data_IF_575219429574
#
_entry.id   IF_575219429574
#
_cell.length_a   1.000
_cell.length_b   1.000
_cell.length_c   1.000
_cell.angle_alpha   90.00
_cell.angle_beta   90.00
_cell.angle_gamma   90.00
#
_symmetry.space_group_name_H-M   'P 1'
#
loop_
_entity.id
_entity.type
_entity.pdbx_description
1 polymer ?
#
# COMPACT_ATOMS: atom_id res chain seq x y z
N UNK A 1 8.18 -12.14 1.05
CA UNK A 1 7.93 -12.73 -0.73
C UNK A 1 8.51 -14.05 0.14
N UNK A 2 9.78 -14.51 0.68
CA UNK A 2 9.83 -15.63 0.73
C UNK A 2 8.56 -16.95 1.59
N UNK A 3 8.18 -16.52 2.51
CA UNK A 3 6.72 -17.34 3.12
C UNK A 3 5.70 -17.59 1.61
N UNK A 4 5.68 -16.29 0.95
CA UNK A 4 4.69 -16.90 -0.32
C UNK A 4 5.04 -17.78 -1.54
N UNK A 5 6.18 -18.16 -1.68
CA UNK A 5 6.85 -18.70 -2.40
C UNK A 5 6.97 -20.39 -1.98
N UNK A 6 6.65 -20.75 -0.71
CA UNK A 6 6.88 -21.86 -0.13
C UNK A 6 5.69 -22.48 0.60
N UNK A 7 4.28 -21.21 1.29
CA UNK A 7 3.44 -22.42 1.22
C UNK A 7 2.15 -21.75 0.73
N UNK A 8 1.84 -22.55 -0.29
CA UNK A 8 0.55 -22.73 -1.25
C UNK A 8 -0.47 -21.91 0.13
N UNK A 9 -0.79 -22.07 1.33
CA UNK A 9 -1.96 -21.88 1.80
C UNK A 9 -1.73 -20.13 2.38
N UNK A 10 -0.21 -19.61 1.99
CA UNK A 10 -0.04 -18.26 2.84
C UNK A 10 -1.38 -17.03 2.37
N UNK A 11 -1.49 -16.90 1.62
CA UNK A 11 -3.42 -16.05 1.65
C UNK A 11 -4.20 -16.44 2.03
N UNK A 12 -4.49 -18.15 1.78
CA UNK A 12 -5.49 -18.04 2.65
C UNK A 12 -5.61 -18.13 4.05
N UNK A 13 -5.24 -18.79 4.52
CA UNK A 13 -4.42 -18.83 5.97
C UNK A 13 -4.53 -17.33 6.31
N UNK A 14 -3.78 -16.68 5.84
CA UNK A 14 -4.01 -15.06 6.23
C UNK A 14 -5.53 -14.64 6.02
N UNK A 15 -6.36 -14.62 5.13
CA UNK A 15 -7.67 -14.09 4.94
C UNK A 15 -8.49 -15.00 5.68
N UNK A 16 -8.58 -15.81 5.79
CA UNK A 16 -9.58 -16.63 6.86
C UNK A 16 -8.99 -16.11 8.53
N UNK A 17 -8.11 -15.92 8.88
CA UNK A 17 -7.78 -15.42 10.11
C UNK A 17 -7.82 -13.77 10.26
N UNK A 18 -7.90 -12.88 9.16
CA UNK A 18 -8.84 -12.03 8.87
C UNK A 18 -10.16 -12.16 8.88
N UNK A 19 -10.85 -12.93 8.30
CA UNK A 19 -12.35 -13.24 8.77
C UNK A 19 -12.73 -13.61 9.80
N UNK A 20 -12.16 -14.24 10.89
CA UNK A 20 -12.53 -14.52 11.92
C UNK A 20 -12.07 -13.43 12.84
N UNK A 21 -11.44 -13.15 12.32
CA UNK A 21 -10.43 -11.47 13.46
C UNK A 21 -11.42 -10.81 14.02
N UNK A 22 -12.33 -10.04 11.94
CA UNK A 22 -13.17 -8.87 12.26
C UNK A 22 -14.84 -9.31 12.72
N UNK A 23 -15.04 -10.76 12.06
CA UNK A 23 -16.72 -10.82 12.27
C UNK A 23 -16.21 -11.18 13.89
N UNK A 24 -15.28 -12.06 14.95
CA UNK A 24 -15.20 -11.47 16.62
C UNK A 24 -15.43 -10.00 16.72
N UNK A 25 -14.62 -9.12 16.27
CA UNK A 25 -14.34 -7.98 16.58
C UNK A 25 -16.03 -7.22 16.44
N UNK A 26 -16.51 -7.42 15.09
CA UNK A 26 -17.87 -6.79 14.38
C UNK A 26 -19.05 -7.58 15.54
N UNK A 27 -19.01 -8.33 15.61
CA UNK A 27 -19.90 -9.05 17.15
C UNK A 27 -19.80 -8.62 18.14
N UNK A 28 -18.31 -8.10 18.78
CA UNK A 28 -18.39 -7.43 20.40
C UNK A 28 -18.81 -6.12 20.30
N UNK A 29 -18.26 -5.12 18.83
CA UNK A 29 -19.15 -4.15 19.51
C UNK A 29 -20.93 -3.94 18.99
N UNK A 30 -21.42 -4.88 18.34
CA UNK A 30 -23.28 -4.94 18.80
C UNK A 30 -23.20 -5.56 19.57
N UNK A 31 -22.46 -6.13 20.60
CA UNK A 31 -23.06 -6.70 21.46
C UNK A 31 -22.88 -5.24 22.69
N UNK A 32 -21.72 -4.68 22.73
CA UNK A 32 -21.07 -3.56 23.43
C UNK A 32 -21.85 -2.09 23.27
N UNK A 33 -22.25 -1.71 21.82
CA UNK A 33 -22.46 -0.26 22.00
C UNK A 33 -23.75 -0.41 21.60
N UNK A 34 -24.87 0.71 21.88
CA UNK A 34 -26.32 0.89 22.19
C UNK A 34 -26.64 1.73 21.23
N UNK A 35 -26.09 2.30 20.56
CA UNK A 35 -26.41 3.68 19.87
C UNK A 35 -25.76 3.99 18.81
N UNK A 36 -26.07 2.68 17.74
CA UNK A 36 -25.61 2.66 16.23
C UNK A 36 -25.37 3.74 15.46
N UNK A 37 -27.51 3.47 15.43
CA UNK A 37 -28.24 4.71 14.87
C UNK A 37 -27.93 5.80 15.33
N UNK A 38 -27.60 6.41 16.17
CA UNK A 38 -27.71 7.96 16.69
C UNK A 38 -27.21 8.21 15.54
N UNK A 39 -28.03 9.92 15.09
CA UNK A 39 -27.41 10.21 13.80
C UNK A 39 -28.04 12.29 14.24
N UNK A 40 -26.58 12.91 14.20
CA UNK A 40 -26.86 13.85 14.26
C UNK A 40 -25.84 14.79 13.34
N UNK A 41 -26.12 15.53 12.56
CA UNK A 41 -25.23 16.45 11.86
C UNK A 41 -25.06 17.75 12.33
N UNK A 42 -23.50 18.32 12.13
CA UNK A 42 -22.92 19.50 12.78
C UNK A 42 -21.82 19.75 11.69
N UNK A 43 -22.40 21.24 11.60
CA UNK A 43 -20.81 21.58 10.97
C UNK A 43 -19.76 21.90 11.10
N UNK A 44 -19.02 21.47 12.26
CA UNK A 44 -17.86 21.05 12.32
C UNK A 44 -17.68 19.84 12.36
N UNK A 45 -18.04 18.94 11.25
CA UNK A 45 -17.95 17.90 10.86
C UNK A 45 -17.20 17.91 9.66
N UNK A 46 -17.63 19.26 8.89
CA UNK A 46 -16.39 19.57 7.89
C UNK A 46 -15.06 18.88 8.24
N UNK A 47 -14.68 19.84 9.32
CA UNK A 47 -13.64 19.85 9.88
C UNK A 47 -12.61 18.17 9.20
N UNK A 48 -13.40 17.42 10.34
CA UNK A 48 -13.19 15.58 10.55
C UNK A 48 -13.35 15.04 8.87
N UNK A 49 -13.68 15.67 7.98
CA UNK A 49 -13.86 15.27 6.48
C UNK A 49 -12.32 15.96 6.26
N UNK A 50 -11.75 17.07 6.03
CA UNK A 50 -10.11 17.23 6.03
C UNK A 50 -9.33 16.69 6.88
N UNK A 51 -9.46 16.54 8.16
CA UNK A 51 -8.71 15.13 8.82
C UNK A 51 -8.99 13.84 7.94
N UNK A 52 -9.84 13.71 7.81
CA UNK A 52 -10.00 11.99 7.05
C UNK A 52 -8.94 11.56 5.97
N UNK A 53 -9.29 13.29 4.90
CA UNK A 53 -8.57 13.16 4.01
C UNK A 53 -6.95 13.43 4.16
N UNK A 54 -6.56 13.95 5.14
CA UNK A 54 -4.85 13.99 5.47
C UNK A 54 -4.28 12.61 5.78
N UNK A 55 -5.62 12.22 7.20
CA UNK A 55 -5.07 10.46 7.62
C UNK A 55 -4.98 9.59 6.67
N UNK A 56 -5.91 9.64 5.47
CA UNK A 56 -5.85 8.65 4.31
C UNK A 56 -4.07 8.94 3.33
N UNK A 57 -3.71 10.02 3.88
CA UNK A 57 -2.18 10.03 2.93
C UNK A 57 -1.36 10.08 3.68
N UNK A 58 -1.72 9.81 5.01
CA UNK A 58 -0.82 9.16 6.32
C UNK A 58 -1.07 7.57 6.30
N UNK A 59 -1.91 7.37 6.12
CA UNK A 59 -2.28 5.87 5.91
C UNK A 59 -1.42 5.01 5.22
N UNK A 60 -1.66 6.15 3.43
CA UNK A 60 -1.11 5.38 2.81
C UNK A 60 0.51 5.30 2.95
N UNK A 61 1.28 6.57 2.80
CA UNK A 61 2.47 6.27 3.35
C UNK A 61 3.05 5.45 4.34
N UNK A 62 2.50 5.45 5.18
CA UNK A 62 3.04 4.05 6.78
C UNK A 62 2.66 3.31 6.15
N UNK A 63 1.63 2.57 5.33
CA UNK A 63 1.57 1.71 4.97
C UNK A 63 2.46 1.44 3.85
N UNK A 64 2.65 1.92 2.70
CA UNK A 64 4.08 1.51 2.05
C UNK A 64 4.95 1.31 2.82
N UNK A 65 5.68 2.35 3.68
CA UNK A 65 6.40 2.26 4.41
C UNK A 65 7.19 1.27 5.14
N UNK A 66 5.60 0.29 5.93
CA UNK A 66 5.81 -0.59 6.53
C UNK A 66 6.40 -2.21 5.68
N UNK A 67 5.75 -1.82 4.64
CA UNK A 67 5.85 -3.21 3.26
C UNK A 67 7.28 -3.40 3.33
N UNK A 68 8.07 -1.85 3.72
CA UNK A 68 9.71 -2.28 3.47
C UNK A 68 10.86 -2.11 4.53
N UNK A 69 9.53 -2.52 5.67
CA UNK A 69 10.17 -2.46 7.05
C UNK A 69 11.16 -1.15 7.49
N UNK A 70 10.53 -0.20 6.94
CA UNK A 70 11.41 1.27 7.35
C UNK A 70 11.24 1.77 8.58
N UNK A 71 9.90 1.19 9.87
CA UNK A 71 9.74 1.71 10.95
C UNK A 71 10.50 1.09 11.81
N UNK A 72 11.04 1.86 13.00
CA UNK A 72 12.35 0.93 14.11
C UNK A 72 11.57 1.28 15.59
N UNK A 73 11.20 0.49 16.17
CA UNK A 73 11.68 -1.27 15.99
C UNK A 73 11.37 -1.65 15.01
N UNK A 74 11.99 -2.92 14.14
CA UNK A 74 11.28 -3.73 13.17
C UNK A 74 10.16 -4.36 13.32
N UNK A 75 10.14 -4.49 14.21
CA UNK A 75 8.45 -5.30 15.02
C UNK A 75 7.29 -4.39 14.58
N UNK A 76 7.37 -3.03 14.83
CA UNK A 76 6.24 -1.98 14.39
C UNK A 76 5.90 -2.27 13.11
N UNK A 77 6.54 -2.63 12.08
CA UNK A 77 6.18 -2.41 10.81
C UNK A 77 5.26 -3.75 10.44
N UNK A 78 5.27 -4.51 11.12
CA UNK A 78 4.19 -5.64 11.03
C UNK A 78 2.85 -5.20 11.92
N UNK A 79 2.80 -4.44 12.91
CA UNK A 79 1.58 -4.17 13.82
C UNK A 79 1.03 -2.80 12.67
N UNK A 80 1.80 -2.15 12.44
CA UNK A 80 0.99 -1.10 12.05
C UNK A 80 0.92 -0.90 10.80
N UNK A 81 1.74 -2.01 10.00
CA UNK A 81 1.10 -2.45 8.30
C UNK A 81 0.00 -3.46 8.67
N UNK A 82 -0.49 -4.17 9.61
CA UNK A 82 -1.48 -5.02 9.50
C UNK A 82 -2.72 -3.81 9.83
N UNK A 83 -2.20 -3.06 10.65
CA UNK A 83 -3.39 -1.91 10.79
C UNK A 83 -4.01 -1.14 9.50
N UNK A 84 -3.07 -0.86 9.06
CA UNK A 84 -2.91 -0.15 7.44
C UNK A 84 -4.00 -0.80 6.69
N UNK A 85 -3.38 -2.14 6.79
CA UNK A 85 -3.90 -2.81 5.71
C UNK A 85 -5.03 -3.42 6.07
N UNK A 86 -5.30 -3.45 7.64
CA UNK A 86 -7.16 -3.64 7.35
C UNK A 86 -8.01 -2.19 7.52
N UNK A 87 -7.29 -0.91 7.58
CA UNK A 87 -7.87 -0.07 7.48
C UNK A 87 -8.21 0.17 5.78
N UNK A 88 -7.22 -0.17 5.23
CA UNK A 88 -7.55 0.11 3.10
C UNK A 88 -7.82 -1.26 2.66
N UNK A 89 -8.66 -2.23 3.84
CA UNK A 89 -9.30 -3.25 3.30
C UNK A 89 -8.38 -4.12 2.75
N UNK A 90 -7.29 -4.19 2.31
CA UNK A 90 -6.39 -5.38 1.62
C UNK A 90 -5.40 -6.48 2.26
N UNK A 91 -5.28 -5.86 3.33
CA UNK A 91 -4.74 -6.48 4.06
C UNK A 91 -2.60 -6.60 3.85
N UNK A 92 -1.88 -6.60 4.77
CA UNK A 92 -0.69 -5.99 4.57
C UNK A 92 0.17 -6.92 4.41
N UNK A 93 0.01 -8.36 3.98
CA UNK A 93 0.47 -9.01 3.24
C UNK A 93 0.20 -9.51 1.93
N UNK A 94 -1.21 -9.11 1.79
CA UNK A 94 -1.74 -8.70 0.14
C UNK A 94 -1.05 -7.77 -0.53
N UNK A 95 -0.70 -6.77 0.16
CA UNK A 95 -0.29 -5.46 -0.17
C UNK A 95 0.97 -5.65 -0.41
N UNK A 96 1.83 -5.88 0.15
CA UNK A 96 3.13 -6.41 0.32
C UNK A 96 3.91 -7.20 -0.48
N UNK A 97 3.46 -8.16 -0.93
CA UNK A 97 3.59 -9.09 -2.45
C UNK A 97 3.46 -8.36 -3.52
N UNK A 98 1.95 -8.31 -3.59
CA UNK A 98 2.28 -6.63 -4.86
C UNK A 98 3.07 -6.12 -4.94
N UNK A 99 3.42 -5.38 -4.28
CA UNK A 99 4.16 -4.08 -3.85
C UNK A 99 5.68 -4.30 -4.54
N UNK A 100 5.84 -5.30 -3.71
CA UNK A 100 7.46 -5.85 -4.13
C UNK A 100 7.54 -6.21 -5.72
N UNK A 101 6.40 -6.99 -5.74
CA UNK A 101 6.33 -7.28 -7.55
C UNK A 101 6.52 -6.30 -8.17
N UNK A 102 5.30 -5.22 -8.26
CA UNK A 102 5.55 -4.06 -8.79
C UNK A 102 7.04 -3.34 -9.03
N UNK A 103 7.83 -3.42 -7.68
CA UNK A 103 9.13 -2.95 -7.60
C UNK A 103 10.33 -4.35 -8.75
N UNK A 104 9.89 -5.31 -8.68
CA UNK A 104 10.89 -6.37 -9.67
C UNK A 104 10.90 -5.82 -10.95
N UNK A 105 9.12 -5.77 -11.07
CA UNK A 105 9.04 -5.97 -12.49
C UNK A 105 8.36 -4.20 -13.03
N UNK A 106 8.80 -3.56 -12.45
CA UNK A 106 8.53 -2.46 -12.75
C UNK A 106 8.19 -1.86 -14.24
N UNK A 107 6.91 -1.30 -14.21
CA UNK A 107 6.64 -0.98 -15.98
C UNK A 107 6.81 -2.12 -16.89
N UNK A 108 6.91 -3.77 -16.88
CA UNK A 108 6.46 -4.76 -17.11
C UNK A 108 4.72 -5.00 -17.34
N UNK A 109 4.38 -4.94 -18.79
CA UNK A 109 2.78 -5.23 -18.82
C UNK A 109 2.29 -6.30 -18.45
N UNK A 110 3.09 -7.19 -18.62
CA UNK A 110 2.45 -8.69 -18.10
C UNK A 110 2.61 -9.15 -16.60
N UNK A 111 4.04 -8.71 -15.68
CA UNK A 111 4.26 -8.99 -14.79
C UNK A 111 4.24 -7.58 -13.82
N UNK A 112 3.59 -6.51 -13.85
CA UNK A 112 3.60 -5.34 -13.07
C UNK A 112 2.38 -5.45 -12.84
N UNK A 113 1.97 -5.85 -11.33
CA UNK A 113 0.28 -5.40 -10.63
C UNK A 113 0.01 -4.62 -11.20
N UNK A 114 0.23 -3.52 -11.91
CA UNK A 114 -0.19 -2.14 -11.55
C UNK A 114 0.35 -1.22 -12.84
N UNK A 115 0.82 -1.47 -14.33
CA UNK A 115 1.83 -0.91 -15.10
C UNK A 115 0.64 0.41 -15.93
N UNK A 116 0.84 1.72 -15.70
CA UNK A 116 -0.32 2.64 -16.24
C UNK A 116 -0.12 2.98 -17.65
N UNK A 117 0.81 2.36 -18.61
CA UNK A 117 1.44 2.51 -19.98
C UNK A 117 0.10 2.23 -20.48
N UNK A 118 -0.51 3.35 -21.39
CA UNK A 118 -1.53 3.01 -22.68
C UNK A 118 -2.89 3.35 -22.44
N UNK A 119 -2.93 3.89 -20.85
CA UNK A 119 -4.45 3.97 -19.45
C UNK A 119 -4.64 5.14 -19.48
N UNK A 120 -5.77 5.71 -19.37
CA UNK A 120 -6.49 7.00 -18.78
C UNK A 120 -6.28 6.40 -17.07
N UNK A 121 -6.25 8.12 -16.53
CA UNK A 121 -6.24 7.15 -15.04
C UNK A 121 -7.65 7.13 -14.59
N UNK A 122 -8.73 7.20 -15.13
CA UNK A 122 -9.52 5.99 -14.86
C UNK A 122 -9.74 4.72 -14.75
N UNK A 123 -9.10 4.47 -16.42
CA UNK A 123 -8.80 3.08 -17.01
C UNK A 123 -7.89 2.45 -15.65
N UNK A 124 -6.64 3.41 -15.49
CA UNK A 124 -5.81 2.78 -14.61
C UNK A 124 -7.01 2.03 -13.35
N UNK A 125 -7.22 3.12 -12.92
CA UNK A 125 -7.85 3.23 -11.45
C UNK A 125 -8.70 1.60 -11.41
N UNK A 126 -9.67 1.14 -12.74
CA UNK A 126 -10.64 0.70 -12.79
C UNK A 126 -9.49 -0.87 -13.31
N UNK A 127 -8.86 -0.99 -13.66
CA UNK A 127 -8.22 -1.84 -14.52
C UNK A 127 -6.94 -2.72 -13.54
N UNK A 128 -6.51 -1.91 -12.46
CA UNK A 128 -5.07 -1.99 -11.37
C UNK A 128 -5.64 -3.26 -11.05
N UNK A 129 -6.72 -3.09 -9.92
CA UNK A 129 -7.00 -4.58 -9.30
C UNK A 129 -7.23 -5.53 -9.98
N UNK A 130 -7.83 -5.76 -10.70
CA UNK A 130 -7.80 -7.05 -11.87
C UNK A 130 -6.34 -7.40 -12.18
N UNK A 131 -5.69 -6.17 -12.79
CA UNK A 131 -4.30 -7.09 -13.19
C UNK A 131 -3.35 -7.44 -12.18
N UNK A 132 -3.74 -6.78 -10.88
CA UNK A 132 -2.75 -7.03 -9.68
C UNK A 132 -3.36 -8.44 -9.06
N UNK A 133 -4.37 -9.10 -9.25
CA UNK A 133 -5.18 -10.23 -8.91
C UNK A 133 -4.90 -11.74 -9.93
N UNK A 134 -4.47 -10.86 -11.33
CA UNK A 134 -4.13 -11.44 -12.40
C UNK A 134 -2.75 -11.96 -12.27
N UNK A 135 -1.44 -11.14 -11.96
CA UNK A 135 -0.21 -11.07 -11.52
C UNK A 135 0.11 -12.18 -10.50
N UNK A 136 -0.82 -11.66 -9.04
CA UNK A 136 -0.51 -12.97 -8.00
C UNK A 136 -1.10 -14.13 -8.60
N UNK A 137 -2.00 -14.48 -8.94
CA UNK A 137 -2.44 -15.64 -9.74
C UNK A 137 -1.12 -16.46 -10.40
N UNK A 138 -0.72 -15.72 -11.22
CA UNK A 138 0.79 -16.10 -12.36
C UNK A 138 1.69 -16.43 -11.70
N UNK A 139 1.60 -15.45 -10.53
CA UNK A 139 2.89 -15.71 -9.63
C UNK A 139 2.80 -17.12 -8.57
N UNK A 140 1.26 -17.25 -8.47
CA UNK A 140 1.26 -18.67 -7.41
C UNK A 140 1.48 -19.73 -8.16
N UNK A 141 1.41 -19.99 -9.44
CA UNK A 141 0.95 -21.03 -10.10
C UNK A 141 2.79 -21.21 -10.82
N UNK A 142 3.38 -20.02 -10.92
CA UNK A 142 4.80 -20.18 -11.09
C UNK A 142 5.57 -20.97 -9.88
N UNK A 143 4.95 -20.88 -8.57
CA UNK A 143 6.05 -21.38 -7.45
C UNK A 143 5.07 -22.47 -7.19
N UNK A 144 3.97 -22.77 -7.25
CA UNK A 144 3.27 -23.91 -6.44
C UNK A 144 2.60 -25.34 -7.80
N UNK A 145 2.90 -24.73 -8.90
CA UNK A 145 2.32 -25.33 -10.06
C UNK A 145 1.05 -24.80 -10.47
N UNK A 146 0.29 -25.14 -11.47
CA UNK A 146 -1.20 -25.36 -11.74
C UNK A 146 -1.57 -26.70 -11.64
N UNK A 147 -2.35 -27.25 -10.63
CA UNK A 147 -3.35 -28.20 -10.97
C UNK A 147 -4.72 -27.79 -10.26
N UNK A 148 -5.59 -28.76 -10.09
CA UNK A 148 -6.97 -28.92 -10.00
C UNK A 148 -7.19 -28.13 -8.79
N UNK A 149 -6.13 -28.73 -7.47
CA UNK A 149 -5.88 -28.37 -6.39
C UNK A 149 -5.47 -27.04 -6.06
N UNK A 150 -4.35 -26.18 -6.98
CA UNK A 150 -4.36 -25.30 -6.80
C UNK A 150 -5.18 -24.20 -7.39
N UNK A 151 -5.98 -24.68 -7.98
CA UNK A 151 -6.91 -23.83 -9.22
C UNK A 151 -8.36 -23.58 -7.57
N UNK A 152 -8.53 -24.68 -7.27
CA UNK A 152 -9.35 -24.99 -6.04
C UNK A 152 -9.00 -23.46 -4.64
N UNK A 153 -7.84 -23.46 -4.70
CA UNK A 153 -7.13 -23.09 -3.77
C UNK A 153 -6.85 -21.32 -3.92
N UNK A 154 -6.54 -20.91 -5.07
CA UNK A 154 -6.79 -19.49 -5.81
C UNK A 154 -8.49 -18.91 -5.20
N UNK A 155 -9.58 -20.04 -5.92
CA UNK A 155 -10.54 -19.49 -6.25
C UNK A 155 -11.22 -19.70 -4.38
N UNK A 156 -10.80 -20.31 -3.35
CA UNK A 156 -10.97 -20.14 -2.13
C UNK A 156 -10.42 -18.98 -1.46
N UNK A 157 -8.68 -18.82 -1.96
CA UNK A 157 -8.15 -17.38 -1.43
C UNK A 157 -9.13 -16.19 -2.08
N UNK A 158 -9.58 -16.10 -2.67
CA UNK A 158 -10.38 -14.95 -3.63
C UNK A 158 -11.61 -14.89 -2.62
N UNK A 159 -12.42 -15.75 -2.59
CA UNK A 159 -13.49 -15.88 -2.13
C UNK A 159 -13.80 -15.55 -0.20
N UNK A 160 -12.78 -16.06 0.64
CA UNK A 160 -12.48 -15.86 1.90
C UNK A 160 -11.92 -14.43 1.98
N UNK A 161 -11.07 -13.40 0.62
CA UNK A 161 -10.61 -12.08 0.75
C UNK A 161 -12.17 -11.38 0.99
N UNK A 162 -12.75 -11.90 -0.57
CA UNK A 162 -14.27 -10.51 -0.77
C UNK A 162 -14.88 -11.18 0.67
N UNK A 163 -14.79 -11.96 1.35
CA UNK A 163 -16.10 -11.86 2.26
C UNK A 163 -15.07 -11.90 4.04
N UNK A 164 -13.38 -11.39 4.08
CA UNK A 164 -12.96 -10.65 4.41
C UNK A 164 -13.18 -8.95 4.63
N UNK A 165 -13.05 -8.85 3.34
CA UNK A 165 -13.28 -6.75 2.71
C UNK A 165 -14.90 -6.84 3.06
N UNK A 166 -15.59 -7.46 3.26
CA UNK A 166 -17.27 -7.15 3.80
C UNK A 166 -17.13 -7.45 5.16
N UNK A 167 -16.58 -8.24 5.85
CA UNK A 167 -16.54 -8.44 7.16
C UNK A 167 -15.61 -7.06 7.72
N UNK A 168 -14.21 -6.42 7.22
CA UNK A 168 -13.59 -4.87 7.44
C UNK A 168 -14.53 -3.72 7.72
N UNK A 169 -15.15 -3.97 6.36
CA UNK A 169 -16.34 -3.02 6.02
C UNK A 169 -17.35 -2.61 7.10
N UNK A 170 -17.85 -3.70 7.45
CA UNK A 170 -18.71 -4.17 8.84
C UNK A 170 -18.19 -3.18 10.08
N UNK A 171 -16.90 -3.78 10.36
CA UNK A 171 -16.20 -3.65 11.28
C UNK A 171 -15.95 -2.25 11.23
N UNK A 172 -15.47 -1.66 10.56
CA UNK A 172 -15.23 0.02 10.17
C UNK A 172 -16.56 0.98 10.40
N UNK A 173 -17.55 0.34 9.82
CA UNK A 173 -18.80 1.27 10.23
C UNK A 173 -19.50 0.61 11.07
N UNK A 174 -19.02 0.07 12.40
CA UNK A 174 -19.79 -0.45 13.39
C UNK A 174 -19.08 0.44 14.37
N UNK A 175 -17.52 0.41 14.33
CA UNK A 175 -16.63 1.30 14.65
C UNK A 175 -16.80 3.10 14.85
N UNK A 176 -16.89 3.57 13.72
CA UNK A 176 -17.02 4.39 13.29
C UNK A 176 -18.59 5.35 13.83
N UNK A 177 -19.41 4.72 13.48
CA UNK A 177 -20.76 4.67 13.38
C UNK A 177 -21.22 5.69 12.07
N UNK A 178 -22.60 5.63 11.80
CA UNK A 178 -22.70 5.75 10.26
C UNK A 178 -22.14 7.08 9.91
N UNK A 179 -21.91 8.01 11.23
CA UNK A 179 -21.54 9.62 11.30
C UNK A 179 -20.64 9.51 10.36
N UNK A 180 -19.60 8.78 11.28
CA UNK A 180 -17.79 8.83 11.15
C UNK A 180 -17.49 8.21 9.85
N UNK A 181 -18.23 6.85 9.81
CA UNK A 181 -18.20 6.42 8.62
C UNK A 181 -17.99 7.42 7.43
N UNK A 182 -18.87 8.00 7.20
CA UNK A 182 -19.86 8.62 6.05
C UNK A 182 -18.56 9.66 6.00
N UNK A 183 -18.42 10.46 6.86
CA UNK A 183 -17.55 12.06 6.88
C UNK A 183 -16.17 11.74 7.38
N UNK A 184 -15.63 10.53 8.38
CA UNK A 184 -14.06 10.58 8.09
C UNK A 184 -13.83 9.37 7.51
N UNK A 185 -14.26 8.08 7.66
CA UNK A 185 -13.60 6.88 6.89
C UNK A 185 -13.56 7.01 5.68
N UNK A 186 -14.84 7.04 5.00
CA UNK A 186 -14.86 7.29 3.23
C UNK A 186 -13.84 8.19 3.10
N UNK A 187 -14.08 9.67 3.19
CA UNK A 187 -13.23 10.48 2.83
C UNK A 187 -11.84 9.90 2.88
N UNK A 188 -11.06 9.51 4.07
CA UNK A 188 -9.73 8.98 4.00
C UNK A 188 -9.55 7.75 3.52
N UNK A 189 -10.29 6.80 3.00
CA UNK A 189 -10.18 5.74 2.36
C UNK A 189 -9.81 5.93 0.73
N UNK A 190 -11.00 6.85 0.51
CA UNK A 190 -10.59 7.82 -0.82
C UNK A 190 -9.60 8.23 -1.09
N UNK A 191 -8.81 9.07 -0.10
CA UNK A 191 -7.65 9.63 0.32
C UNK A 191 -6.48 8.75 -0.29
N UNK A 192 -6.42 7.58 0.49
CA UNK A 192 -5.65 6.73 0.55
C UNK A 192 -5.70 6.20 -0.79
N UNK A 193 -6.27 5.76 -1.53
CA UNK A 193 -6.68 5.30 -2.68
C UNK A 193 -6.56 5.63 -3.78
N UNK A 194 -7.00 7.40 -3.87
CA UNK A 194 -6.64 7.83 -4.87
C UNK A 194 -5.14 8.62 -5.12
N UNK A 195 -4.70 8.74 -3.85
CA UNK A 195 -3.67 8.93 -3.99
C UNK A 195 -2.30 8.15 -4.11
N UNK A 196 -2.65 6.95 -3.75
CA UNK A 196 -1.88 5.43 -4.01
C UNK A 196 -1.84 5.56 -6.20
N UNK A 197 -3.05 5.78 -6.51
CA UNK A 197 -3.49 5.37 -7.26
C UNK A 197 -2.46 6.60 -8.48
N UNK A 198 -3.03 8.06 -7.88
CA UNK A 198 -2.28 8.85 -8.85
C UNK A 198 -1.10 9.06 -8.88
N UNK A 199 -0.14 8.48 -7.89
CA UNK A 199 1.25 8.40 -7.79
C UNK A 199 1.96 7.37 -8.51
N UNK A 200 1.05 6.45 -8.44
CA UNK A 200 1.42 4.87 -9.20
C UNK A 200 1.42 6.10 -10.96
N UNK A 201 0.14 6.24 -11.20
CA UNK A 201 0.25 6.49 -12.79
C UNK A 201 0.51 7.60 -13.41
N UNK A 202 1.10 8.86 -12.29
CA UNK A 202 1.99 10.39 -12.77
C UNK A 202 3.56 9.62 -12.72
N UNK A 203 3.71 8.83 -12.11
CA UNK A 203 5.53 8.75 -11.86
C UNK A 203 5.52 7.32 -13.06
N UNK A 204 4.94 6.75 -13.29
CA UNK A 204 4.93 5.74 -14.41
C UNK A 204 5.08 6.34 -15.62
N UNK A 205 5.73 7.57 -16.45
CA UNK A 205 5.20 7.44 -18.06
C UNK A 205 6.31 7.35 -18.99
N UNK A 206 5.89 7.62 -20.07
CA UNK A 206 6.91 7.11 -21.03
C UNK A 206 8.01 8.58 -20.87
N UNK A 207 9.44 8.79 -21.48
CA UNK A 207 10.01 9.65 -21.80
C UNK A 207 9.77 9.66 -23.25
N UNK A 208 11.11 10.79 -23.76
CA UNK A 208 10.65 11.20 -24.88
C UNK A 208 11.57 10.23 -26.35
N UNK A 209 11.98 9.29 -25.96
CA UNK A 209 12.14 8.17 -26.59
C UNK A 209 10.93 6.78 -26.58
N UNK A 210 10.18 7.15 -25.58
CA UNK A 210 8.50 6.29 -25.60
C UNK A 210 9.09 5.06 -24.41
N UNK A 211 10.06 5.02 -24.14
CA UNK A 211 10.69 4.21 -22.82
C UNK A 211 9.79 4.67 -21.44
N UNK A 212 8.85 3.48 -20.83
CA UNK A 212 8.26 3.92 -19.66
C UNK A 212 9.43 4.53 -18.50
N UNK A 213 9.75 5.52 -17.83
CA UNK A 213 10.70 5.42 -16.99
C UNK A 213 9.39 5.81 -15.19
N UNK A 214 10.35 5.53 -14.28
CA UNK A 214 9.69 6.25 -13.34
C UNK A 214 10.59 7.48 -12.76
N UNK A 215 9.49 8.37 -12.47
CA UNK A 215 9.64 10.02 -12.22
C UNK A 215 9.53 10.40 -11.30
N UNK A 216 10.92 11.28 -10.82
CA UNK A 216 10.07 12.44 -9.14
C UNK A 216 9.20 13.24 -9.97
N UNK A 217 8.50 13.60 -8.45
CA UNK A 217 7.76 15.08 -8.73
C UNK A 217 7.63 16.16 -7.84
N UNK A 218 8.41 17.01 -7.81
CA UNK A 218 8.28 18.27 -6.89
C UNK A 218 8.33 19.65 -7.33
N UNK A 219 7.92 19.80 -8.87
CA UNK A 219 8.26 21.37 -9.43
C UNK A 219 7.15 21.87 -9.05
N UNK A 220 6.11 21.45 -8.62
CA UNK A 220 4.89 22.81 -8.41
C UNK A 220 4.49 22.90 -6.61
N UNK A 221 3.63 23.61 -6.82
CA UNK A 221 3.22 24.05 -5.52
C UNK A 221 2.26 22.65 -4.86
N UNK A 222 1.43 21.87 -5.80
CA UNK A 222 1.09 21.18 -5.54
C UNK A 222 2.05 19.92 -5.12
N UNK A 223 2.69 19.68 -5.84
CA UNK A 223 3.78 18.45 -5.44
C UNK A 223 4.21 18.34 -4.47
N UNK A 224 4.92 20.12 -3.77
CA UNK A 224 5.91 20.58 -2.92
C UNK A 224 4.54 19.84 -1.13
N UNK A 225 3.38 20.47 -1.66
CA UNK A 225 2.48 20.02 -0.65
C UNK A 225 2.31 18.63 -0.59
N UNK A 226 1.87 17.89 -1.45
CA UNK A 226 1.84 16.20 -1.32
C UNK A 226 2.94 15.54 -1.16
N UNK A 227 4.28 16.10 -1.22
CA UNK A 227 5.29 15.36 -0.35
C UNK A 227 5.61 15.94 0.76
N UNK A 228 5.33 16.89 1.10
CA UNK A 228 5.30 17.05 2.75
C UNK A 228 3.99 16.12 3.53
N UNK A 229 2.91 16.20 2.94
CA UNK A 229 1.91 15.56 3.53
C UNK A 229 2.16 13.55 3.28
N UNK A 230 3.35 13.03 2.42
CA UNK A 230 3.18 11.69 2.34
C UNK A 230 4.75 11.35 2.49
N UNK A 231 5.41 12.56 3.04
CA UNK A 231 6.94 12.25 3.09
C UNK A 231 7.52 12.12 2.29
N UNK A 232 7.53 12.86 1.00
CA UNK A 232 8.27 12.41 -0.23
C UNK A 232 7.66 11.43 -1.12
N UNK A 233 6.27 11.03 -0.98
CA UNK A 233 5.69 9.92 -1.61
C UNK A 233 6.16 10.17 -3.36
N UNK A 234 6.31 11.28 -3.79
CA UNK A 234 6.18 11.88 -5.45
C UNK A 234 7.22 11.83 -5.74
N UNK A 235 8.53 11.15 -4.93
CA UNK A 235 10.09 11.17 -4.91
C UNK A 235 9.89 9.48 -5.64
N UNK A 236 9.01 9.30 -6.23
CA UNK A 236 8.72 7.91 -6.52
C UNK A 236 10.02 7.16 -7.31
N UNK A 237 10.45 7.88 -8.04
CA UNK A 237 11.71 6.98 -8.74
C UNK A 237 12.97 6.83 -7.82
N UNK A 238 13.05 7.55 -6.92
CA UNK A 238 13.90 7.70 -5.19
C UNK A 238 14.02 6.65 -4.87
N UNK A 239 12.56 6.31 -4.89
CA UNK A 239 11.86 5.16 -3.89
C UNK A 239 12.30 3.74 -4.83
N UNK A 240 11.78 3.56 -6.11
CA UNK A 240 11.86 2.40 -6.62
C UNK A 240 14.22 2.19 -6.67
N UNK A 241 14.76 3.14 -6.40
CA UNK A 241 16.02 3.01 -6.25
C UNK A 241 16.47 2.70 -4.57
N UNK A 242 15.46 3.27 -3.61
CA UNK A 242 16.32 3.02 -2.03
C UNK A 242 14.90 2.57 -1.70
N UNK A 243 14.47 1.69 -1.40
CA UNK A 243 12.92 1.23 -1.26
C UNK A 243 13.34 1.34 0.75
N UNK A 244 14.51 1.22 1.12
CA UNK A 244 15.02 1.00 2.43
C UNK A 244 14.83 2.80 3.56
N UNK A 245 14.12 3.38 2.70
CA UNK A 245 13.98 4.84 3.17
C UNK A 245 12.57 5.16 3.52
N UNK A 246 12.68 5.65 4.87
CA UNK A 246 11.29 6.17 4.88
C UNK A 246 10.98 7.36 4.08
N UNK A 247 11.55 8.35 3.79
CA UNK A 247 11.13 9.39 3.11
C UNK A 247 12.39 9.63 1.99
N UNK A 248 12.04 9.16 0.67
CA UNK A 248 12.97 9.52 -0.55
C UNK A 248 13.78 10.20 -0.95
N UNK A 249 12.47 11.88 -0.74
CA UNK A 249 13.19 12.93 -0.97
C UNK A 249 14.78 13.04 -0.18
N UNK A 250 14.79 12.08 0.68
CA UNK A 250 16.47 12.83 1.29
C UNK A 250 17.47 11.68 0.73
N UNK A 251 16.93 10.77 -0.78
CA UNK A 251 18.11 10.35 -1.77
C UNK A 251 19.37 10.49 -1.55
N UNK A 252 18.94 12.22 -2.26
CA UNK A 252 20.74 12.71 -2.61
C UNK A 252 21.62 12.91 -1.24
N UNK A 253 21.14 13.50 -0.13
CA UNK A 253 22.04 13.77 1.15
C UNK A 253 22.80 12.10 1.41
N UNK A 254 21.33 10.93 1.50
CA UNK A 254 22.47 9.65 1.54
C UNK A 254 23.43 9.39 0.71
N UNK A 255 22.92 9.57 -0.63
CA UNK A 255 24.16 9.55 -1.94
C UNK A 255 25.41 9.93 -1.91
N UNK A 256 25.24 11.23 -1.08
CA UNK A 256 26.32 12.02 -0.73
C UNK A 256 27.17 11.92 -0.03
N UNK A 257 26.61 11.47 1.30
CA UNK A 257 26.97 10.98 2.78
C UNK A 257 27.32 9.66 2.58
N UNK A 258 27.57 8.69 1.65
CA UNK A 258 28.22 7.43 1.48
C UNK A 258 29.67 7.61 0.18
N UNK A 259 28.99 8.62 -0.74
CA UNK A 259 30.31 9.18 -1.24
C UNK A 259 31.50 9.50 -0.57
N UNK A 260 31.03 10.43 0.55
CA UNK A 260 32.14 11.02 1.52
C UNK A 260 32.40 9.99 2.65
N UNK A 261 31.76 9.59 3.11
CA UNK A 261 32.43 8.12 3.77
C UNK A 261 32.84 7.01 3.41
N UNK A 262 33.07 6.64 1.82
CA UNK A 262 33.93 5.94 1.07
C UNK A 262 35.24 7.05 0.74
N UNK A 263 35.01 8.01 0.50
CA UNK A 263 36.45 9.43 0.37
C UNK A 263 37.06 9.24 1.96
N UNK A 264 36.74 9.06 2.83
CA UNK A 264 36.95 9.14 4.21
C UNK A 264 37.70 7.70 4.70
N UNK A 265 37.42 6.61 3.87
CA UNK A 265 37.64 5.35 4.67
C UNK A 265 38.59 5.04 3.77
N UNK A 266 38.53 5.55 2.55
CA UNK A 266 39.80 5.50 1.12
C UNK A 266 40.76 5.81 2.04
N UNK A 267 40.69 7.44 2.17
CA UNK A 267 42.07 8.36 2.95
C UNK A 267 42.84 7.83 4.26
N UNK A 268 41.85 7.27 5.10
CA UNK A 268 42.07 5.88 6.42
C UNK A 268 43.40 4.62 5.88
N UNK A 269 42.52 4.33 4.81
CA UNK A 269 42.93 3.12 4.14
C UNK A 269 44.51 3.45 3.04
N UNK A 270 44.91 4.61 2.83
CA UNK A 270 45.86 5.38 2.30
C UNK A 270 47.11 6.35 3.12
N UNK A 271 46.89 5.96 4.70
CA UNK A 271 47.89 6.11 5.48
C UNK A 271 48.25 4.56 6.58
N UNK A 272 47.90 3.38 6.18
CA UNK A 272 48.37 2.26 6.32
C UNK A 272 49.49 1.74 5.22
N UNK A 273 50.53 2.24 4.73
CA UNK A 273 51.35 1.49 3.87
C UNK A 273 52.56 2.59 3.94
#
# INVERSE_FOLDING_TARGET
MNFYKKDPNYFLNYFKGNLVLFSILSGLLLILRKDFFYFEFHLYQIAIVLSGIVFGLIIATTFHNTSHGNIKPRWLNTVIGEFCGAYTLDGMRNFRVGHMLHHIHTDDPELDPHPPLGLSFIQFIITSKDKTIEVLINAYFKFHGKSQESEANIKSQILIYKLGVVSKILFWFLLFGPVGFLIFYIPSYLSYFLGFAHLNYISHQPDESGDVVVKNHDGTVFYKIMNALTAGGYYHKNHHLFPGLYNPSKAFAKRELRKEQRKVKASIGAIEI
#
